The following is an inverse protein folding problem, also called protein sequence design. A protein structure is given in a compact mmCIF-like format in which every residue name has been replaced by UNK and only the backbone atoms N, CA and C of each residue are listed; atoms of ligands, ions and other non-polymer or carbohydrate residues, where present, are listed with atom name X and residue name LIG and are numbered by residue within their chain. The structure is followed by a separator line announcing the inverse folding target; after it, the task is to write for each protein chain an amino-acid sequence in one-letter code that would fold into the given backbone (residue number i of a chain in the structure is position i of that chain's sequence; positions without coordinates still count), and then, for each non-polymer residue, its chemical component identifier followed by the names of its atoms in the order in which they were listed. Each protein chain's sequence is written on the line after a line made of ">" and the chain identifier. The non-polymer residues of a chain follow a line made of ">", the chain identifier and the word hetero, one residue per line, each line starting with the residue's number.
data_IF_083043756645
#
_entry.id   IF_083043756645
#
_cell.length_a   1.000
_cell.length_b   1.000
_cell.length_c   1.000
_cell.angle_alpha   90.00
_cell.angle_beta   90.00
_cell.angle_gamma   90.00
#
_symmetry.space_group_name_H-M   'P 1'
#
loop_
_entity.id
_entity.type
_entity.pdbx_description
1 polymer ?
#
# COMPACT_ATOMS: atom_id res chain seq x y z
N UNK A 1 -2.32 -20.03 8.70
CA UNK A 1 -1.53 -21.17 8.42
C UNK A 1 -0.54 -20.90 10.10
N UNK A 2 -0.84 -22.61 10.43
CA UNK A 2 -0.81 -22.93 11.78
C UNK A 2 1.14 -23.34 11.57
N UNK A 3 1.72 -22.30 11.44
CA UNK A 3 3.35 -22.20 11.38
C UNK A 3 3.53 -22.82 13.61
N UNK A 4 3.65 -24.03 13.72
CA UNK A 4 3.96 -24.42 15.13
C UNK A 4 4.74 -24.33 15.49
N UNK A 5 6.11 -23.42 14.94
CA UNK A 5 7.19 -22.91 15.02
C UNK A 5 6.96 -21.19 15.28
N UNK A 6 6.33 -20.38 16.40
CA UNK A 6 6.69 -19.15 16.15
C UNK A 6 6.48 -18.09 15.07
N UNK A 7 5.31 -18.13 14.61
CA UNK A 7 4.86 -17.05 13.45
C UNK A 7 5.01 -15.78 14.10
N UNK A 8 5.59 -14.74 13.26
CA UNK A 8 4.80 -13.11 13.50
C UNK A 8 3.82 -12.85 14.53
N UNK A 9 2.75 -13.36 14.26
CA UNK A 9 1.23 -13.05 14.90
C UNK A 9 1.55 -13.86 16.28
N UNK A 10 2.25 -14.62 16.73
CA UNK A 10 2.61 -15.10 18.08
C UNK A 10 4.03 -14.21 18.77
N UNK A 11 4.65 -13.15 17.87
CA UNK A 11 5.31 -12.01 18.88
C UNK A 11 7.00 -12.83 18.86
N UNK A 12 6.72 -14.72 18.71
CA UNK A 12 8.40 -14.91 18.62
C UNK A 12 9.40 -14.68 18.30
N UNK A 13 9.43 -14.23 17.13
CA UNK A 13 10.10 -13.49 16.12
C UNK A 13 10.77 -12.23 15.68
N UNK A 14 10.67 -11.24 16.62
CA UNK A 14 10.21 -9.79 16.67
C UNK A 14 11.61 -9.01 16.37
N UNK A 15 12.98 -10.13 16.24
CA UNK A 15 14.02 -9.68 15.42
C UNK A 15 14.06 -9.39 14.22
N UNK A 16 13.21 -10.39 13.58
CA UNK A 16 13.18 -10.18 12.15
C UNK A 16 11.62 -9.64 11.36
N UNK A 17 11.15 -9.18 12.46
CA UNK A 17 9.55 -8.68 12.22
C UNK A 17 9.64 -7.69 11.70
N UNK A 18 9.13 -7.22 10.24
CA UNK A 18 9.31 -5.55 9.48
C UNK A 18 10.42 -5.60 8.92
N UNK A 19 12.00 -6.14 9.41
CA UNK A 19 13.20 -5.82 8.44
C UNK A 19 13.31 -5.94 6.98
N UNK A 20 12.38 -6.79 6.51
CA UNK A 20 11.81 -6.20 4.53
C UNK A 20 11.15 -4.84 4.75
N UNK A 21 10.65 -4.97 4.97
CA UNK A 21 9.33 -3.81 5.21
C UNK A 21 10.19 -1.96 5.35
N UNK A 22 11.31 -2.00 6.33
CA UNK A 22 12.44 -0.96 6.59
C UNK A 22 13.20 -1.27 5.75
N UNK A 23 14.16 -2.41 5.20
CA UNK A 23 15.02 -2.04 4.26
C UNK A 23 14.47 -1.55 3.15
N UNK A 24 13.80 -2.09 2.47
CA UNK A 24 12.74 -2.07 0.56
C UNK A 24 12.46 -0.46 0.78
N UNK A 25 11.68 0.11 1.83
CA UNK A 25 11.40 1.72 2.30
C UNK A 25 12.33 2.66 1.83
N UNK A 26 13.88 2.35 2.83
CA UNK A 26 15.08 3.07 2.90
C UNK A 26 15.73 2.98 1.38
N UNK A 27 15.75 1.83 0.96
CA UNK A 27 16.29 1.88 -0.60
C UNK A 27 15.34 2.62 -1.55
N UNK A 28 14.42 2.45 -1.39
CA UNK A 28 13.19 3.49 -1.97
C UNK A 28 13.57 5.00 -1.75
N UNK A 29 13.42 5.24 -0.79
CA UNK A 29 14.12 6.63 -0.05
C UNK A 29 15.27 7.33 -0.74
N UNK A 30 15.96 6.04 -0.54
CA UNK A 30 17.32 6.76 -1.39
C UNK A 30 16.99 7.03 -2.79
N UNK A 31 16.48 6.10 -3.48
CA UNK A 31 16.24 6.63 -5.16
C UNK A 31 15.33 7.72 -5.56
N UNK A 32 14.16 7.92 -4.59
CA UNK A 32 13.64 8.96 -4.34
C UNK A 32 14.20 10.49 -4.17
N UNK A 33 14.92 10.29 -3.04
CA UNK A 33 16.35 11.50 -2.99
C UNK A 33 17.18 12.05 -4.08
N UNK A 34 17.60 11.05 -4.82
CA UNK A 34 18.09 11.58 -6.04
C UNK A 34 17.52 11.58 -7.21
N UNK A 35 16.18 11.23 -7.39
CA UNK A 35 15.42 11.44 -7.96
C UNK A 35 15.23 12.87 -7.93
N UNK A 36 14.52 13.57 -7.33
CA UNK A 36 14.58 14.83 -6.31
C UNK A 36 15.28 16.21 -6.63
N UNK A 37 16.94 15.64 -6.17
CA UNK A 37 18.05 16.50 -6.54
C UNK A 37 18.45 16.31 -7.94
N UNK A 38 18.50 15.30 -8.79
CA UNK A 38 18.31 15.29 -10.15
C UNK A 38 17.52 16.37 -10.83
N UNK A 39 15.90 16.59 -10.27
CA UNK A 39 14.81 17.41 -10.52
C UNK A 39 15.13 19.01 -10.93
N UNK A 40 15.73 18.62 -9.46
CA UNK A 40 16.25 20.29 -9.13
C UNK A 40 17.17 20.73 -9.84
N UNK A 41 18.55 19.78 -10.04
CA UNK A 41 19.14 20.71 -11.31
C UNK A 41 19.00 20.65 -12.50
N UNK A 42 17.89 19.77 -13.12
CA UNK A 42 17.53 19.82 -13.99
C UNK A 42 16.06 21.52 -14.07
N UNK A 43 15.60 21.90 -12.93
CA UNK A 43 14.77 22.53 -12.92
C UNK A 43 13.29 22.52 -13.40
N UNK A 44 13.12 21.09 -13.30
CA UNK A 44 12.25 20.16 -13.57
C UNK A 44 11.05 19.91 -12.40
N UNK A 45 9.78 20.86 -12.31
CA UNK A 45 9.05 21.15 -11.27
C UNK A 45 8.51 19.73 -10.93
N UNK A 46 7.48 19.11 -12.05
CA UNK A 46 6.43 18.13 -12.47
C UNK A 46 7.83 16.74 -11.53
N UNK A 47 8.70 16.73 -12.06
CA UNK A 47 9.64 15.39 -11.30
C UNK A 47 10.20 15.70 -9.56
N UNK A 48 10.09 17.00 -9.48
CA UNK A 48 10.20 17.16 -7.99
C UNK A 48 8.52 16.88 -7.40
N UNK A 49 7.50 17.24 -7.98
CA UNK A 49 6.28 17.31 -7.13
C UNK A 49 5.99 15.73 -6.94
N UNK A 50 6.61 15.25 -7.84
CA UNK A 50 6.27 12.62 -7.95
C UNK A 50 7.15 12.72 -7.12
N UNK A 51 8.28 13.24 -6.78
CA UNK A 51 9.27 12.96 -6.14
C UNK A 51 8.85 12.75 -4.37
N UNK A 52 8.76 14.56 -4.58
CA UNK A 52 7.76 14.72 -3.26
C UNK A 52 6.63 13.65 -2.47
N UNK A 53 5.80 13.58 -3.64
CA UNK A 53 4.50 12.63 -3.53
C UNK A 53 4.86 11.18 -3.33
N UNK A 54 5.82 10.83 -3.57
CA UNK A 54 6.37 9.41 -3.53
C UNK A 54 7.08 9.49 -2.27
N UNK A 55 7.95 10.27 -2.09
CA UNK A 55 8.66 10.29 -0.34
C UNK A 55 7.65 10.29 0.58
N UNK A 56 6.52 11.32 0.38
CA UNK A 56 5.36 11.15 1.64
C UNK A 56 4.68 10.23 2.11
N UNK A 57 4.36 9.16 0.81
CA UNK A 57 3.92 7.78 0.85
C UNK A 57 4.59 7.30 1.27
N UNK A 58 5.96 6.85 1.02
CA UNK A 58 6.98 5.76 1.76
C UNK A 58 7.08 6.03 3.28
N UNK A 59 7.38 7.26 3.67
CA UNK A 59 7.44 7.91 5.33
C UNK A 59 6.46 7.82 5.73
N UNK A 60 4.62 8.11 4.97
CA UNK A 60 3.93 7.72 6.23
C UNK A 60 3.49 6.21 6.59
N UNK A 61 3.99 5.25 5.28
CA UNK A 61 3.91 4.64 5.39
C UNK A 61 4.93 3.32 6.56
N UNK A 62 5.80 3.94 6.54
CA UNK A 62 7.39 3.96 7.34
C UNK A 62 6.54 4.05 9.02
N UNK A 63 6.43 5.27 9.43
CA UNK A 63 5.96 5.85 10.60
C UNK A 63 4.61 4.83 10.47
N UNK A 64 4.01 4.69 10.27
CA UNK A 64 2.83 4.21 10.83
C UNK A 64 3.00 2.38 10.86
N UNK A 65 4.03 2.00 10.43
CA UNK A 65 4.05 0.80 11.04
C UNK A 65 5.43 0.68 11.96
N UNK A 66 6.48 1.68 12.04
CA UNK A 66 7.35 1.35 13.30
C UNK A 66 6.86 2.65 14.12
N UNK A 67 6.65 3.83 14.49
CA UNK A 67 6.52 5.14 14.88
C UNK A 67 7.20 5.92 14.77
N UNK A 68 8.50 6.53 15.49
CA UNK A 68 9.23 6.92 15.05
C UNK A 68 10.48 6.48 14.03
N UNK A 69 10.91 7.34 13.28
CA UNK A 69 11.75 6.43 12.27
C UNK A 69 13.03 7.98 11.48
N UNK A 70 14.15 7.63 11.57
CA UNK A 70 14.89 8.27 10.93
C UNK A 70 14.49 8.88 9.22
N UNK A 71 14.44 10.71 9.34
CA UNK A 71 13.72 11.01 8.35
C UNK A 71 15.13 12.26 7.98
N UNK A 72 15.13 13.06 8.76
CA UNK A 72 15.87 14.56 8.39
C UNK A 72 17.06 13.99 8.06
N UNK A 73 17.40 12.99 8.82
CA UNK A 73 18.95 12.41 8.17
C UNK A 73 19.25 10.93 7.52
N UNK A 74 17.89 10.90 7.11
CA UNK A 74 18.28 9.66 6.41
C UNK A 74 18.57 9.61 5.38
N UNK A 75 18.93 8.76 4.22
CA UNK A 75 19.77 8.35 3.10
C UNK A 75 20.62 9.60 3.16
N UNK A 76 21.61 9.54 3.77
CA UNK A 76 22.86 11.03 3.80
C UNK A 76 23.97 10.05 3.99
N UNK A 77 24.45 8.88 3.36
CA UNK A 77 25.49 7.73 3.73
C UNK A 77 26.63 8.63 2.87
N UNK A 78 26.42 9.09 1.62
CA UNK A 78 27.18 9.95 0.88
C UNK A 78 27.96 11.39 1.76
N UNK A 79 26.89 11.50 2.81
CA UNK A 79 27.61 13.09 3.12
C UNK A 79 28.56 12.56 4.73
N UNK A 80 28.84 11.13 4.83
CA UNK A 80 29.07 10.14 6.55
C UNK A 80 28.29 9.95 7.04
N UNK A 81 27.23 10.42 6.90
CA UNK A 81 25.58 10.29 8.33
C UNK A 81 25.47 8.55 7.86
N UNK A 82 25.83 7.65 8.52
CA UNK A 82 25.84 6.39 8.83
C UNK A 82 24.83 6.02 10.26
N UNK A 83 24.81 6.63 10.63
CA UNK A 83 23.73 6.34 12.19
C UNK A 83 22.68 7.75 12.45
N UNK A 84 21.94 7.78 11.45
CA UNK A 84 21.04 8.72 11.36
C UNK A 84 19.95 8.70 12.85
N UNK A 85 19.77 9.71 13.06
CA UNK A 85 18.75 9.89 14.20
C UNK A 85 17.59 9.78 14.12
N UNK A 86 16.24 9.37 14.98
CA UNK A 86 15.21 9.08 14.81
C UNK A 86 14.44 10.11 15.26
N UNK A 87 13.56 10.38 14.03
CA UNK A 87 12.37 11.84 14.00
C UNK A 87 11.46 11.08 14.49
N UNK A 88 10.49 11.91 15.68
CA UNK A 88 9.12 11.91 16.18
C UNK A 88 8.10 11.28 14.96
N UNK A 89 7.04 10.65 15.36
CA UNK A 89 5.85 10.10 14.77
C UNK A 89 5.17 11.40 13.98
N UNK A 90 5.55 12.79 14.90
CA UNK A 90 4.97 14.07 14.76
C UNK A 90 5.52 14.71 13.64
N UNK A 91 6.67 14.98 13.81
CA UNK A 91 7.68 15.67 12.81
C UNK A 91 7.72 15.21 11.13
N UNK A 92 7.73 13.82 11.20
CA UNK A 92 7.95 12.93 9.93
C UNK A 92 6.10 13.08 9.34
N UNK A 93 4.83 13.40 10.02
CA UNK A 93 4.00 13.29 9.48
C UNK A 93 4.11 15.12 9.07
N UNK A 94 4.58 16.30 10.19
CA UNK A 94 4.44 17.52 9.83
C UNK A 94 5.63 17.51 8.37
N UNK A 95 6.67 17.41 8.22
CA UNK A 95 7.09 16.89 6.61
C UNK A 95 6.65 16.22 6.03
N UNK A 96 5.56 15.36 6.09
CA UNK A 96 4.56 14.42 5.01
C UNK A 96 3.79 15.34 4.38
N UNK A 97 2.97 16.24 5.39
CA UNK A 97 1.93 17.34 5.00
C UNK A 97 2.76 18.16 4.36
N UNK A 98 3.72 19.12 4.31
CA UNK A 98 4.49 19.59 3.58
C UNK A 98 4.79 19.75 2.48
N UNK A 99 5.47 18.41 2.11
CA UNK A 99 5.68 17.68 1.10
C UNK A 99 4.54 17.98 0.08
N UNK A 100 3.47 17.23 0.23
CA UNK A 100 2.50 17.02 -0.45
C UNK A 100 2.04 18.76 -0.87
N UNK A 101 1.58 19.73 0.30
CA UNK A 101 1.37 20.83 -0.15
C UNK A 101 2.28 21.26 -1.39
N UNK A 102 3.99 21.10 -1.09
CA UNK A 102 4.39 21.76 -2.17
C UNK A 102 4.03 20.90 -3.15
N UNK A 103 4.26 19.94 -3.48
CA UNK A 103 4.11 19.14 -4.74
C UNK A 103 2.90 19.28 -5.16
N UNK A 104 1.69 19.54 -4.68
CA UNK A 104 0.83 20.13 -5.23
C UNK A 104 1.00 22.05 -5.88
N UNK A 105 1.45 22.44 -5.17
CA UNK A 105 2.20 23.87 -5.96
C UNK A 105 3.06 23.50 -6.87
N UNK A 106 3.86 23.15 -6.79
CA UNK A 106 4.96 22.43 -8.38
C UNK A 106 4.36 21.56 -9.42
N UNK A 107 3.13 21.49 -9.25
CA UNK A 107 2.19 20.56 -10.52
C UNK A 107 2.34 22.13 -11.47
N UNK A 108 2.79 21.22 -13.14
CA UNK A 108 2.40 22.17 -13.77
C UNK A 108 2.17 21.61 -15.03
N UNK A 109 0.58 21.40 -15.17
CA UNK A 109 -0.31 20.81 -15.93
C UNK A 109 -0.17 20.90 -17.38
N UNK A 110 0.81 21.78 -17.68
CA UNK A 110 1.05 22.50 -19.13
C UNK A 110 1.88 21.65 -19.55
N UNK A 111 2.83 20.83 -18.49
CA UNK A 111 3.87 20.09 -19.35
C UNK A 111 3.69 18.53 -18.71
N UNK A 112 4.03 17.50 -19.44
CA UNK A 112 3.95 16.49 -19.48
C UNK A 112 5.22 15.29 -19.13
N UNK A 113 4.73 14.67 -18.18
CA UNK A 113 6.21 13.60 -17.70
C UNK A 113 6.70 12.77 -18.47
N UNK A 114 7.87 11.97 -18.63
CA UNK A 114 7.96 10.86 -19.61
C UNK A 114 6.70 9.53 -19.87
N UNK A 115 6.50 9.25 -21.23
CA UNK A 115 5.47 8.26 -21.17
C UNK A 115 5.87 6.81 -20.96
N UNK A 116 7.14 6.81 -20.12
CA UNK A 116 7.52 5.56 -19.25
C UNK A 116 7.27 5.48 -17.95
N UNK A 117 6.44 6.60 -17.66
CA UNK A 117 5.48 6.50 -16.46
C UNK A 117 4.61 5.61 -16.24
N UNK A 118 4.99 4.45 -15.20
CA UNK A 118 3.91 3.48 -15.16
C UNK A 118 2.52 3.72 -14.59
N UNK A 119 2.39 4.33 -13.99
CA UNK A 119 1.27 4.46 -13.25
C UNK A 119 0.46 5.55 -14.35
N UNK A 120 0.67 6.95 -13.91
CA UNK A 120 -0.15 7.43 -15.54
C UNK A 120 0.23 7.88 -16.50
N UNK A 121 1.06 7.00 -17.25
CA UNK A 121 1.36 7.42 -18.63
C UNK A 121 2.12 9.35 -19.04
N UNK A 122 2.64 9.42 -17.53
CA UNK A 122 3.29 10.76 -18.08
C UNK A 122 2.18 12.31 -17.90
N UNK A 123 0.91 11.57 -17.19
CA UNK A 123 -0.35 12.86 -16.89
C UNK A 123 -0.21 13.00 -15.67
N UNK A 124 0.52 14.32 -15.96
CA UNK A 124 0.71 15.40 -14.52
C UNK A 124 -0.24 15.23 -13.78
N UNK A 125 -1.95 16.09 -14.83
CA UNK A 125 -2.81 16.11 -13.84
C UNK A 125 -3.62 15.09 -12.68
N UNK A 126 -3.32 13.69 -13.37
CA UNK A 126 -3.74 12.51 -12.29
C UNK A 126 -2.53 12.23 -11.28
N UNK A 127 -1.66 12.80 -11.46
CA UNK A 127 -0.56 13.07 -10.33
C UNK A 127 -0.24 13.63 -9.01
N UNK A 128 -0.98 15.08 -9.78
CA UNK A 128 -1.68 15.71 -8.77
C UNK A 128 -2.91 15.80 -8.01
N UNK A 129 -3.79 14.79 -8.83
CA UNK A 129 -4.89 14.33 -7.96
C UNK A 129 -4.67 13.33 -6.91
N UNK A 130 -3.87 12.74 -7.45
CA UNK A 130 -3.46 11.49 -6.42
C UNK A 130 -2.41 12.20 -5.20
N UNK A 131 -1.36 13.06 -5.45
CA UNK A 131 -1.04 14.02 -4.45
C UNK A 131 -1.90 14.20 -3.36
N UNK A 132 -2.74 15.42 -4.02
CA UNK A 132 -3.83 15.76 -3.07
C UNK A 132 -5.02 14.79 -2.54
N UNK A 133 -4.73 13.55 -3.09
CA UNK A 133 -5.70 12.35 -2.33
C UNK A 133 -5.49 11.79 -1.56
N UNK A 134 -3.86 11.59 -1.61
CA UNK A 134 -2.97 11.23 -0.09
C UNK A 134 -2.75 11.96 0.80
N UNK A 135 -2.91 13.50 0.59
CA UNK A 135 -2.60 14.44 1.80
C UNK A 135 -4.02 14.30 2.43
N UNK A 136 -5.13 14.32 1.62
CA UNK A 136 -6.83 14.06 2.33
C UNK A 136 -6.31 12.55 3.43
N UNK A 137 -5.84 11.92 2.98
CA UNK A 137 -6.07 10.58 3.67
C UNK A 137 -5.05 10.67 4.72
N UNK A 138 -3.89 11.22 4.70
CA UNK A 138 -2.61 11.98 5.74
C UNK A 138 -3.52 12.89 7.09
N UNK A 139 -3.95 13.73 6.53
CA UNK A 139 -5.02 14.58 6.73
C UNK A 139 -5.84 13.71 7.73
N UNK A 140 -6.92 13.34 7.36
CA UNK A 140 -8.00 11.88 7.79
C UNK A 140 -7.23 11.21 9.40
N UNK A 141 -6.20 10.23 8.62
CA UNK A 141 -5.31 9.87 9.75
C UNK A 141 -4.88 10.50 11.12
N UNK A 142 -4.54 11.99 11.07
CA UNK A 142 -3.99 13.02 12.25
C UNK A 142 -5.66 13.33 12.73
N UNK A 143 -6.63 13.10 12.36
CA UNK A 143 -8.10 13.56 13.11
C UNK A 143 -8.06 13.35 14.41
N UNK A 144 -7.55 12.84 15.14
CA UNK A 144 -7.12 12.85 16.70
C UNK A 144 -6.48 13.33 17.57
N UNK A 145 -5.20 14.43 16.29
CA UNK A 145 -4.75 14.98 16.91
C UNK A 145 -4.68 16.38 16.86
N UNK A 146 -5.44 17.30 17.89
CA UNK A 146 -5.38 18.45 17.90
C UNK A 146 -4.54 19.57 17.47
N UNK A 147 -3.22 18.59 17.33
CA UNK A 147 -1.88 20.04 17.51
C UNK A 147 -1.64 20.06 15.95
N UNK A 148 -2.07 19.10 15.27
CA UNK A 148 -2.01 19.09 13.57
C UNK A 148 -3.04 19.27 13.13
N UNK A 149 -4.01 20.39 13.41
CA UNK A 149 -4.97 21.18 12.98
C UNK A 149 -5.59 20.48 11.26
N UNK A 150 -5.49 18.90 11.63
CA UNK A 150 -5.71 18.49 10.28
C UNK A 150 -7.27 18.45 9.58
N UNK A 151 -8.30 18.05 10.55
CA UNK A 151 -9.65 18.57 9.96
C UNK A 151 -10.09 20.10 9.23
N UNK A 152 -9.53 21.28 9.56
CA UNK A 152 -9.74 22.54 9.68
C UNK A 152 -8.97 22.43 7.70
N UNK A 153 -7.50 21.85 7.82
CA UNK A 153 -7.26 21.63 6.36
C UNK A 153 -7.51 20.62 5.54
N UNK A 154 -8.19 19.48 6.12
CA UNK A 154 -9.34 18.65 5.46
C UNK A 154 -10.36 19.25 4.77
N UNK A 155 -10.74 20.48 5.45
CA UNK A 155 -12.29 20.62 4.94
C UNK A 155 -12.04 22.17 4.48
N UNK A 156 -10.83 22.62 4.01
CA UNK A 156 -10.73 23.57 3.21
C UNK A 156 -10.04 23.41 1.45
N UNK A 157 -9.30 21.68 2.13
CA UNK A 157 -9.43 21.10 0.72
C UNK A 157 -10.54 21.17 0.27
N UNK A 158 -11.17 20.19 1.20
CA UNK A 158 -12.44 19.58 0.74
C UNK A 158 -13.27 21.05 -0.23
N UNK A 159 -13.36 21.74 0.43
CA UNK A 159 -14.02 23.65 -0.28
C UNK A 159 -13.33 23.98 -1.24
N UNK A 160 -12.13 23.62 -1.51
CA UNK A 160 -11.83 24.40 -2.68
C UNK A 160 -11.09 23.33 -4.08
N UNK A 161 -11.66 22.33 -4.59
CA UNK A 161 -11.20 21.36 -5.36
C UNK A 161 -10.48 22.04 -6.39
N UNK A 162 -10.16 23.39 -6.95
CA UNK A 162 -9.68 24.14 -7.60
C UNK A 162 -7.89 23.97 -7.63
N UNK A 163 -8.28 24.48 -5.81
CA UNK A 163 -6.47 24.31 -5.53
C UNK A 163 -6.29 23.15 -5.40
N UNK A 164 -7.06 22.52 -4.41
CA UNK A 164 -6.52 20.91 -4.26
C UNK A 164 -7.44 19.66 -5.53
N UNK A 165 -7.69 19.67 -6.63
CA UNK A 165 -7.84 18.43 -7.06
C UNK A 165 -7.57 17.09 -6.47
N UNK A 166 -8.60 16.45 -6.47
CA UNK A 166 -8.64 14.78 -6.13
C UNK A 166 -8.90 13.99 -6.72
N UNK A 167 -8.76 12.67 -6.76
CA UNK A 167 -10.00 11.59 -7.17
C UNK A 167 -11.49 11.98 -7.73
N UNK A 168 -12.04 11.91 -9.15
CA UNK A 168 -13.42 12.56 -9.55
C UNK A 168 -13.76 10.97 -9.74
N UNK A 169 -13.07 9.97 -10.20
CA UNK A 169 -13.69 9.08 -10.86
C UNK A 169 -12.75 7.66 -10.20
N UNK A 170 -12.73 6.41 -11.15
CA UNK A 170 -12.01 5.23 -10.58
C UNK A 170 -10.89 5.18 -11.99
N UNK A 171 -10.99 6.20 -12.64
CA UNK A 171 -9.68 6.16 -13.62
C UNK A 171 -8.41 7.02 -13.22
N UNK A 172 -8.91 7.69 -12.37
CA UNK A 172 -7.81 8.91 -11.14
C UNK A 172 -7.34 7.89 -10.17
N UNK A 173 -7.54 6.44 -10.16
CA UNK A 173 -6.90 5.95 -9.10
C UNK A 173 -5.50 5.44 -9.50
N UNK A 174 -4.84 5.82 -8.06
CA UNK A 174 -3.28 5.10 -8.31
C UNK A 174 -3.49 3.50 -8.02
N UNK A 175 -3.31 3.26 -9.30
CA UNK A 175 -3.07 2.10 -9.73
C UNK A 175 -2.43 1.06 -10.71
N UNK A 176 -0.99 0.98 -9.91
CA UNK A 176 -0.20 0.43 -10.98
C UNK A 176 -0.51 -0.86 -11.51
N UNK A 177 -0.49 -0.75 -12.67
CA UNK A 177 -0.35 -1.95 -13.54
C UNK A 177 0.77 -3.17 -13.84
N UNK A 178 0.13 -4.62 -13.55
CA UNK A 178 1.07 -5.62 -13.65
C UNK A 178 1.26 -6.36 -14.80
N UNK A 179 2.53 -6.37 -15.72
CA UNK A 179 1.74 -7.22 -16.85
C UNK A 179 1.80 -8.73 -16.64
N UNK A 180 3.02 -9.46 -15.66
CA UNK A 180 3.21 -10.42 -15.74
C UNK A 180 4.64 -10.72 -16.88
N UNK A 181 5.17 -9.96 -17.53
CA UNK A 181 5.56 -9.81 -18.46
C UNK A 181 7.46 -8.94 -17.96
N UNK A 182 8.21 -9.94 -17.48
CA UNK A 182 9.49 -9.39 -16.93
C UNK A 182 10.06 -7.96 -17.50
N UNK A 183 10.96 -7.02 -17.09
CA UNK A 183 10.48 -6.75 -15.50
C UNK A 183 9.28 -6.62 -14.36
N UNK A 184 8.01 -6.31 -15.58
CA UNK A 184 7.12 -6.24 -14.71
C UNK A 184 6.08 -7.36 -13.89
N UNK A 185 7.01 -8.25 -13.32
CA UNK A 185 6.59 -9.36 -12.79
C UNK A 185 5.73 -9.20 -11.52
N UNK A 186 4.54 -9.88 -11.13
CA UNK A 186 4.06 -9.87 -9.93
C UNK A 186 4.93 -10.40 -8.64
N UNK A 187 5.52 -9.46 -8.02
CA UNK A 187 6.02 -10.14 -6.87
C UNK A 187 5.09 -10.99 -6.31
N UNK A 188 3.95 -11.57 -6.90
CA UNK A 188 3.38 -12.91 -6.08
C UNK A 188 3.08 -13.69 -7.35
N UNK A 189 4.08 -13.95 -8.14
CA UNK A 189 4.02 -14.76 -9.32
C UNK A 189 4.27 -16.15 -9.09
N UNK A 190 4.46 -16.64 -7.76
CA UNK A 190 4.76 -17.97 -7.88
C UNK A 190 3.62 -17.88 -6.56
N UNK A 191 2.40 -19.07 -7.52
CA UNK A 191 1.12 -19.35 -6.63
C UNK A 191 1.36 -19.91 -5.29
N UNK A 192 2.54 -20.76 -5.52
CA UNK A 192 2.72 -21.78 -4.06
C UNK A 192 2.81 -21.18 -3.13
N UNK A 193 3.73 -19.66 -2.90
CA UNK A 193 3.45 -19.24 -1.68
C UNK A 193 2.84 -18.66 -1.35
N UNK A 194 1.51 -18.41 -1.88
CA UNK A 194 -0.02 -18.18 -1.58
C UNK A 194 -0.30 -19.45 -0.87
N UNK A 195 -0.51 -20.53 -2.01
CA UNK A 195 -0.98 -21.94 -1.76
C UNK A 195 -0.55 -23.29 -0.70
N UNK A 196 0.60 -22.78 -0.91
CA UNK A 196 1.32 -24.07 -0.06
C UNK A 196 1.02 -23.70 1.41
N UNK A 197 0.52 -24.36 2.13
CA UNK A 197 0.34 -24.61 3.88
C UNK A 197 -0.40 -23.09 4.35
N UNK A 198 -1.40 -22.67 2.68
CA UNK A 198 -2.40 -21.89 3.27
C UNK A 198 -3.29 -21.89 3.29
N UNK A 199 -4.88 -21.81 3.65
CA UNK A 199 -5.84 -22.15 3.57
C UNK A 199 -7.16 -20.74 3.86
N UNK A 200 -7.94 -20.85 3.57
CA UNK A 200 -8.80 -19.79 4.36
C UNK A 200 -9.22 -19.81 5.58
N UNK A 201 -9.84 -19.03 6.41
CA UNK A 201 -10.35 -18.80 7.58
C UNK A 201 -11.70 -19.19 7.34
N UNK A 202 -12.26 -20.10 8.62
CA UNK A 202 -13.38 -19.81 8.66
C UNK A 202 -14.42 -19.45 8.82
N UNK A 203 -13.79 -18.10 9.41
CA UNK A 203 -14.82 -17.16 9.98
C UNK A 203 -14.65 -16.41 8.71
N UNK A 204 -14.09 -15.86 7.63
CA UNK A 204 -14.22 -15.26 6.65
C UNK A 204 -15.38 -15.90 5.47
N UNK A 205 -14.88 -17.39 5.04
CA UNK A 205 -15.80 -18.22 3.95
C UNK A 205 -16.98 -18.21 4.82
N UNK A 206 -17.45 -18.20 5.95
CA UNK A 206 -18.24 -18.51 7.11
C UNK A 206 -19.53 -17.02 6.74
N UNK A 207 -18.97 -16.20 7.37
CA UNK A 207 -19.54 -14.47 6.78
C UNK A 207 -19.60 -14.31 5.29
N UNK A 208 -19.16 -14.73 4.12
CA UNK A 208 -19.55 -14.82 3.06
C UNK A 208 -20.63 -15.25 2.61
N UNK A 209 -20.26 -16.95 2.80
CA UNK A 209 -21.64 -18.15 2.24
C UNK A 209 -22.67 -17.51 3.40
N UNK A 210 -22.75 -17.16 4.67
CA UNK A 210 -24.05 -16.34 5.23
C UNK A 210 -24.63 -14.86 4.84
N UNK A 211 -23.84 -13.96 4.25
CA UNK A 211 -24.21 -13.13 3.04
C UNK A 211 -24.70 -13.58 1.55
N UNK A 212 -24.47 -14.60 1.39
CA UNK A 212 -24.77 -14.53 -0.26
C UNK A 212 -23.80 -13.88 -0.81
N UNK A 213 -22.47 -13.71 -0.63
CA UNK A 213 -21.92 -12.91 -1.28
C UNK A 213 -21.09 -12.81 -2.78
N UNK A 214 -21.79 -13.17 -3.99
CA UNK A 214 -21.44 -13.05 -5.04
C UNK A 214 -19.95 -12.98 -5.15
N UNK A 215 -18.81 -12.58 -4.31
CA UNK A 215 -17.21 -12.48 -4.63
C UNK A 215 -17.13 -13.58 -4.39
N UNK A 216 -17.47 -14.69 -3.25
CA UNK A 216 -17.10 -15.74 -2.89
C UNK A 216 -16.59 -16.98 -3.84
N UNK A 217 -17.16 -17.36 -5.29
CA UNK A 217 -16.07 -17.85 -6.17
C UNK A 217 -14.99 -17.10 -6.49
N UNK A 218 -15.33 -15.84 -6.57
CA UNK A 218 -14.01 -15.20 -7.22
C UNK A 218 -12.57 -14.96 -6.03
N UNK A 219 -13.14 -14.99 -4.63
CA UNK A 219 -11.70 -15.07 -3.73
C UNK A 219 -11.13 -16.21 -3.62
N UNK A 220 -11.90 -17.32 -3.62
CA UNK A 220 -11.43 -18.81 -3.26
C UNK A 220 -12.11 -19.59 -4.46
N UNK A 221 -11.29 -20.58 -4.47
CA UNK A 221 -11.75 -22.18 -4.92
C UNK A 221 -12.55 -23.17 -3.65
N UNK A 222 -13.52 -23.93 -4.35
CA UNK A 222 -14.44 -24.62 -3.25
C UNK A 222 -13.11 -25.27 -2.34
N UNK A 223 -13.90 -26.39 -0.95
CA UNK A 223 -12.67 -27.30 -0.62
C UNK A 223 -13.11 -28.25 -0.84
N UNK A 224 -12.24 -29.53 -0.67
CA UNK A 224 -12.43 -30.44 -1.59
C UNK A 224 -12.41 -31.52 -0.13
N UNK A 225 -12.97 -32.93 -0.30
CA UNK A 225 -13.03 -34.23 0.59
C UNK A 225 -11.24 -34.68 0.39
N UNK A 226 -11.21 -34.77 1.82
CA UNK A 226 -9.63 -35.61 2.07
C UNK A 226 -9.32 -36.65 2.28
N UNK A 227 -9.66 -37.48 1.12
CA UNK A 227 -10.04 -39.13 1.31
C UNK A 227 -9.45 -39.33 -0.11
N UNK A 228 -8.62 -38.06 -0.83
CA UNK A 228 -8.21 -38.45 -2.22
C UNK A 228 -8.75 -38.34 -3.54
N UNK A 229 -10.45 -38.16 -3.41
CA UNK A 229 -11.68 -38.10 -4.64
C UNK A 229 -11.37 -36.76 -5.26
N UNK A 230 -10.83 -35.75 -4.45
CA UNK A 230 -10.76 -34.39 -4.86
C UNK A 230 -12.25 -33.93 -4.96
N UNK A 231 -12.90 -34.74 -4.68
CA UNK A 231 -14.78 -34.46 -4.42
C UNK A 231 -14.81 -32.47 -3.62
N UNK A 232 -15.30 -31.63 -4.64
CA UNK A 232 -16.02 -30.60 -4.75
C UNK A 232 -16.87 -30.92 -3.55
N UNK A 233 -17.01 -29.78 -2.12
CA UNK A 233 -17.46 -29.92 -0.73
C UNK A 233 -18.41 -28.49 -0.32
N UNK A 234 -18.49 -27.26 -1.68
CA UNK A 234 -18.34 -26.22 -1.27
C UNK A 234 -17.90 -25.62 -0.80
N UNK A 235 -17.79 -24.20 0.19
CA UNK A 235 -16.87 -23.59 0.68
C UNK A 235 -16.67 -23.79 2.13
N UNK A 236 -15.42 -23.81 2.47
CA UNK A 236 -15.20 -24.04 3.76
C UNK A 236 -13.70 -23.70 4.19
N UNK A 237 -13.87 -22.88 5.19
CA UNK A 237 -12.12 -22.94 6.09
C UNK A 237 -11.67 -23.74 7.55
N UNK A 238 -10.63 -23.25 7.72
CA UNK A 238 -10.24 -24.28 8.84
C UNK A 238 -10.15 -22.49 9.81
N UNK A 239 -10.98 -23.46 11.28
CA UNK A 239 -10.61 -22.51 12.39
C UNK A 239 -9.24 -21.60 12.18
N UNK A 240 -8.91 -20.65 12.53
CA UNK A 240 -8.00 -19.62 13.27
C UNK A 240 -7.61 -20.31 14.63
N UNK A 241 -5.95 -20.44 14.49
CA UNK A 241 -5.68 -21.12 15.78
C UNK A 241 -5.84 -22.16 15.97
N UNK A 242 -6.14 -23.59 15.54
CA UNK A 242 -6.50 -24.36 15.52
C UNK A 242 -5.12 -25.39 15.86
N UNK A 243 -5.48 -26.47 16.85
CA UNK A 243 -4.11 -27.47 17.54
C UNK A 243 -3.35 -28.03 15.97
N UNK A 244 -2.26 -28.05 16.46
CA UNK A 244 -1.33 -29.10 15.36
C UNK A 244 -1.75 -30.32 15.17
N UNK A 245 -2.21 -30.63 16.01
CA UNK A 245 -2.64 -32.26 16.24
C UNK A 245 -3.94 -32.25 15.64
N UNK A 246 -4.96 -31.34 15.28
CA UNK A 246 -6.26 -31.00 14.65
C UNK A 246 -5.80 -31.81 13.54
N UNK A 247 -7.21 -33.04 12.93
CA UNK A 247 -7.08 -33.11 11.44
C UNK A 247 -8.75 -32.91 11.12
N UNK A 248 -9.01 -32.58 9.60
CA UNK A 248 -9.64 -32.04 9.03
C UNK A 248 -9.95 -33.20 8.04
N UNK A 249 -11.31 -33.41 7.72
CA UNK A 249 -11.75 -34.95 6.69
C UNK A 249 -12.02 -33.85 5.35
N UNK A 250 -11.48 -32.66 5.51
CA UNK A 250 -11.39 -32.25 3.98
C UNK A 250 -10.35 -31.47 3.94
N UNK A 251 -9.80 -30.74 2.88
CA UNK A 251 -8.85 -29.56 2.07
C UNK A 251 -10.09 -28.52 2.51
N UNK A 252 -9.74 -27.35 3.10
CA UNK A 252 -10.09 -26.24 2.94
C UNK A 252 -10.12 -25.28 1.85
N UNK A 253 -10.66 -24.46 1.80
CA UNK A 253 -10.91 -23.37 0.35
C UNK A 253 -9.50 -22.66 0.27
N UNK A 254 -9.21 -22.50 -0.73
CA UNK A 254 -7.91 -21.83 -0.93
C UNK A 254 -8.33 -20.61 -2.02
N UNK A 255 -7.12 -19.57 -1.70
CA UNK A 255 -7.14 -18.05 -2.86
C UNK A 255 -6.94 -18.94 -3.86
N UNK A 256 -8.48 -18.20 -4.91
CA UNK A 256 -8.74 -18.56 -5.99
C UNK A 256 -6.95 -18.42 -7.15
N UNK A 257 -6.66 -19.01 -7.76
CA UNK A 257 -5.02 -18.70 -8.37
C UNK A 257 -4.97 -17.43 -9.07
N UNK A 258 -6.32 -17.13 -9.60
CA UNK A 258 -6.14 -15.94 -10.63
C UNK A 258 -6.09 -14.47 -10.42
N UNK A 259 -6.20 -14.75 -8.96
CA UNK A 259 -6.20 -13.52 -7.70
C UNK A 259 -4.65 -12.87 -7.96
N UNK A 260 -3.52 -14.37 -7.54
CA UNK A 260 -2.43 -14.18 -7.19
C UNK A 260 -1.87 -13.85 -8.89
N UNK A 261 -2.10 -14.07 -10.25
CA UNK A 261 -1.39 -14.01 -11.96
C UNK A 261 -1.71 -12.90 -11.88
N UNK A 262 -0.56 -12.58 -12.55
CA UNK A 262 -1.00 -11.15 -13.82
C UNK A 262 -1.70 -11.58 -14.98
N UNK A 263 -2.27 -10.47 -15.72
CA UNK A 263 -2.35 -9.35 -15.39
C UNK A 263 -3.28 -9.17 -13.98
N UNK A 264 -2.34 -8.02 -13.47
CA UNK A 264 -2.91 -7.52 -11.83
C UNK A 264 -2.90 -5.75 -11.41
N UNK A 265 -3.57 -5.39 -10.69
CA UNK A 265 -3.06 -3.92 -10.56
C UNK A 265 -2.56 -3.90 -8.90
N UNK A 266 -1.38 -3.07 -8.74
CA UNK A 266 -1.31 -2.79 -7.31
C UNK A 266 -1.60 -1.97 -6.80
N UNK A 267 -2.91 -1.41 -5.91
CA UNK A 267 -3.50 -0.31 -5.64
C UNK A 267 -2.58 0.42 -4.35
N UNK A 268 -2.50 1.67 -4.66
CA UNK A 268 -1.72 2.69 -3.88
C UNK A 268 -2.75 3.48 -3.04
N UNK A 269 -4.05 3.98 -4.14
CA UNK A 269 -5.07 4.76 -3.74
C UNK A 269 -6.08 4.68 -4.34
N UNK A 270 -7.56 4.61 -3.86
CA UNK A 270 -8.58 4.26 -4.65
C UNK A 270 -9.31 5.47 -4.63
N UNK A 271 -10.27 5.39 -5.94
CA UNK A 271 -11.79 6.74 -5.73
C UNK A 271 -12.28 6.24 -4.71
N UNK A 272 -13.31 5.46 -4.12
CA UNK A 272 -13.70 5.16 -3.17
C UNK A 272 -13.16 5.68 -1.89
N UNK A 273 -11.91 5.38 -1.85
CA UNK A 273 -11.55 6.20 -0.23
C UNK A 273 -11.57 7.29 -0.46
N UNK A 274 -11.42 8.41 -1.31
CA UNK A 274 -11.61 9.38 -1.41
C UNK A 274 -12.88 10.13 -1.02
N UNK A 275 -13.98 9.38 -1.69
CA UNK A 275 -15.00 9.76 -1.27
C UNK A 275 -15.80 9.20 0.33
N UNK A 276 -15.13 8.37 0.83
CA UNK A 276 -15.15 8.01 2.14
C UNK A 276 -14.47 8.83 3.12
N UNK A 277 -13.38 9.80 2.43
CA UNK A 277 -12.65 10.53 3.34
C UNK A 277 -13.84 11.88 3.29
N UNK A 278 -14.39 12.08 2.38
CA UNK A 278 -15.11 13.30 2.02
C UNK A 278 -16.54 13.10 2.84
N UNK A 279 -16.97 12.47 3.09
CA UNK A 279 -17.92 12.01 4.16
C UNK A 279 -18.13 11.82 5.35
#
# INVERSE_FOLDING_TARGET
>A
TTSTTGGVHRYADLQNAGNSTWNTYYLQLTNIKEMYELAVGAESKNYQAVALTLRAWVYANLTDCFGDVPMTEACRGDEGILTPKFDTQQKVYEQVLSDLETANSLFDESESLSSTDLLYDGDVRKWRKFANSLHMRSLLRLSKRSEMNSLAKLAEMIGNPVKYPVFENNADGALLPISGISPYDSPISRLEDFRSNKAMASFFVNTLVELNDPRLPIFMDEATKNDGSQEKIGYKGYPSGFAATERFDYNASNINATLGTAPMKVLFMTYPEVEFIKA
#
